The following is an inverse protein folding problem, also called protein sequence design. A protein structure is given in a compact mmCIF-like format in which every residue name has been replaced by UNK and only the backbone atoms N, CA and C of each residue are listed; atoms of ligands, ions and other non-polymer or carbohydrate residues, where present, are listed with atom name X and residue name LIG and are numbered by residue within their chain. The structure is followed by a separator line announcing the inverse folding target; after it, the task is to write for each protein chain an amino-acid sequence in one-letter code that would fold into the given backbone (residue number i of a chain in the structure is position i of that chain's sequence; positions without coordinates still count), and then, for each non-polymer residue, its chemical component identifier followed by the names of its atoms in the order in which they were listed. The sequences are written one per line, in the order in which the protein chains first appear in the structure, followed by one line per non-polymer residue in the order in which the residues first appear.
data_IF_641842487185
#
_entry.id   IF_641842487185
#
_cell.length_a   1.000
_cell.length_b   1.000
_cell.length_c   1.000
_cell.angle_alpha   90.00
_cell.angle_beta   90.00
_cell.angle_gamma   90.00
#
_symmetry.space_group_name_H-M   'P 1'
#
loop_
_entity.id
_entity.type
_entity.pdbx_description
1 polymer ?
#
# COMPACT_ATOMS: atom_id res chain seq x y z
N UNK A 1 9.60 -3.98 6.23
CA UNK A 1 9.81 -3.28 5.88
C UNK A 1 10.51 -2.64 4.29
N UNK A 2 10.00 -1.89 3.85
CA UNK A 2 10.12 -1.52 2.54
C UNK A 2 10.99 -2.44 1.61
N UNK A 3 11.58 -2.04 0.36
CA UNK A 3 12.55 -2.64 -0.49
C UNK A 3 13.60 -1.72 -0.27
N UNK A 4 13.88 -1.22 1.02
CA UNK A 4 15.52 -1.05 1.03
C UNK A 4 15.79 -2.14 2.08
N UNK A 5 17.29 -2.61 1.47
CA UNK A 5 17.61 -3.35 2.20
C UNK A 5 18.64 -3.14 2.96
N UNK A 6 19.09 -1.89 3.31
CA UNK A 6 19.75 -1.26 4.49
C UNK A 6 19.25 -0.80 5.62
N UNK A 7 17.70 -0.22 5.01
CA UNK A 7 17.42 0.11 6.40
C UNK A 7 16.54 -1.03 6.98
N UNK A 8 16.24 -1.92 6.08
CA UNK A 8 16.35 -3.23 6.71
C UNK A 8 16.71 -3.84 7.85
N UNK A 9 17.67 -4.09 7.00
CA UNK A 9 19.24 -4.18 7.69
C UNK A 9 19.71 -3.73 9.27
N UNK A 10 19.48 -2.24 9.12
CA UNK A 10 19.59 -1.30 9.97
C UNK A 10 18.46 -1.63 11.03
N UNK A 11 16.92 -1.81 10.61
CA UNK A 11 16.25 -2.22 11.66
C UNK A 11 16.51 -3.57 12.37
N UNK A 12 16.92 -4.29 11.80
CA UNK A 12 16.71 -5.41 12.58
C UNK A 12 17.93 -5.69 13.37
N UNK A 13 19.48 -5.17 13.05
CA UNK A 13 20.48 -5.00 13.86
C UNK A 13 21.54 -5.70 12.90
N UNK A 14 21.02 -6.06 11.61
CA UNK A 14 22.45 -6.92 10.44
C UNK A 14 21.66 -8.16 10.76
N UNK A 15 19.84 -8.50 11.62
CA UNK A 15 20.02 -10.16 11.44
C UNK A 15 19.14 -10.36 10.47
N UNK A 16 19.28 -11.85 9.78
CA UNK A 16 19.15 -12.19 9.18
C UNK A 16 17.54 -12.60 8.85
N UNK A 17 16.89 -12.17 10.14
CA UNK A 17 15.44 -12.41 10.05
C UNK A 17 14.61 -11.22 9.06
N UNK A 18 15.40 -10.03 8.32
CA UNK A 18 14.72 -9.22 7.29
C UNK A 18 14.41 -10.19 6.10
N UNK A 19 15.02 -11.32 6.28
CA UNK A 19 14.68 -12.35 5.27
C UNK A 19 13.03 -12.18 5.06
N UNK A 20 12.63 -12.59 3.69
CA UNK A 20 11.26 -12.86 3.57
C UNK A 20 10.60 -14.23 3.92
N UNK A 21 11.42 -15.15 4.08
CA UNK A 21 11.24 -16.59 4.67
C UNK A 21 10.71 -16.53 6.11
N UNK A 22 10.59 -15.32 7.15
CA UNK A 22 10.81 -15.29 8.15
C UNK A 22 9.77 -14.39 8.50
N UNK A 23 8.99 -13.43 7.55
CA UNK A 23 7.60 -12.86 7.33
C UNK A 23 6.84 -13.87 7.92
N UNK A 24 6.42 -15.34 7.49
CA UNK A 24 5.13 -15.84 7.80
C UNK A 24 5.55 -16.22 9.04
N UNK A 25 6.40 -16.06 9.77
CA UNK A 25 6.71 -16.69 10.99
C UNK A 25 6.52 -15.21 12.07
N UNK A 26 7.11 -13.98 11.81
CA UNK A 26 6.70 -13.22 12.22
C UNK A 26 5.09 -12.61 12.71
N UNK A 27 4.61 -13.23 11.34
CA UNK A 27 3.25 -12.48 11.32
C UNK A 27 2.21 -13.60 12.17
N UNK A 28 2.67 -15.07 12.50
CA UNK A 28 2.06 -15.52 13.44
C UNK A 28 2.09 -15.73 15.05
N UNK A 29 3.72 -14.90 15.01
CA UNK A 29 4.14 -14.21 16.24
C UNK A 29 3.13 -13.02 16.77
N UNK A 30 3.21 -12.01 15.93
CA UNK A 30 2.06 -10.90 15.56
C UNK A 30 0.47 -11.28 16.24
N UNK A 31 0.34 -12.22 15.35
CA UNK A 31 -1.29 -12.85 15.83
C UNK A 31 -1.11 -13.77 16.83
N UNK A 32 -0.44 -14.34 17.54
CA UNK A 32 -0.65 -14.88 18.80
C UNK A 32 -0.21 -13.65 20.02
N UNK A 33 0.41 -12.51 19.56
CA UNK A 33 0.24 -11.12 20.80
C UNK A 33 -1.22 -10.40 20.56
N UNK A 34 -1.61 -10.69 19.46
CA UNK A 34 -2.95 -10.19 18.92
C UNK A 34 -4.00 -10.79 19.50
N UNK A 35 -4.21 -12.04 19.57
CA UNK A 35 -5.45 -13.18 20.23
C UNK A 35 -4.91 -12.81 21.81
N UNK A 36 -3.79 -12.84 22.43
CA UNK A 36 -3.38 -13.35 23.83
C UNK A 36 -3.11 -15.00 24.03
N UNK A 37 -2.21 -15.63 22.75
CA UNK A 37 -1.73 -16.86 23.13
C UNK A 37 -0.47 -16.47 22.74
N UNK A 38 0.50 -17.14 23.39
CA UNK A 38 1.89 -16.58 23.80
C UNK A 38 2.16 -17.48 21.44
N UNK A 39 2.99 -16.75 21.45
CA UNK A 39 4.03 -17.32 20.23
C UNK A 39 5.03 -18.39 20.32
N UNK A 40 4.99 -19.55 19.15
CA UNK A 40 5.71 -20.48 19.35
C UNK A 40 7.58 -20.36 18.83
N UNK A 41 8.09 -18.83 18.68
CA UNK A 41 9.08 -18.30 18.79
C UNK A 41 9.44 -18.38 20.40
N UNK A 42 10.43 -18.83 20.52
CA UNK A 42 11.02 -19.14 21.79
C UNK A 42 11.50 -17.67 22.49
N UNK A 43 12.31 -16.84 22.00
CA UNK A 43 12.53 -15.45 22.40
C UNK A 43 11.77 -14.68 22.93
N UNK A 44 10.25 -15.21 22.86
CA UNK A 44 9.41 -14.36 23.40
C UNK A 44 8.18 -14.94 23.93
N UNK A 45 8.53 -16.35 24.68
CA UNK A 45 8.08 -17.18 25.81
C UNK A 45 7.81 -16.52 27.33
N UNK A 46 8.84 -15.11 27.03
CA UNK A 46 8.47 -14.70 28.68
C UNK A 46 7.90 -13.13 28.03
N UNK A 47 7.60 -12.74 26.92
CA UNK A 47 6.74 -11.40 26.66
C UNK A 47 5.74 -11.48 26.92
N UNK A 48 5.18 -10.50 27.87
CA UNK A 48 3.89 -9.80 27.98
C UNK A 48 3.46 -8.92 26.93
N UNK A 49 2.28 -8.95 26.64
CA UNK A 49 1.54 -7.53 25.76
C UNK A 49 0.96 -7.00 27.11
N UNK A 50 0.85 -5.97 27.11
CA UNK A 50 -0.26 -4.93 28.08
C UNK A 50 -0.05 -3.40 27.30
N UNK A 51 -1.89 -3.11 27.68
CA UNK A 51 -2.38 -4.05 28.14
C UNK A 51 -3.43 -5.08 27.33
N UNK A 52 -3.90 -5.88 28.64
CA UNK A 52 -4.46 -7.34 28.22
C UNK A 52 -5.40 -7.29 26.97
N UNK A 53 -5.53 -8.80 26.87
CA UNK A 53 -6.90 -8.26 25.04
C UNK A 53 -8.24 -8.51 25.67
N UNK A 54 -8.20 -7.20 25.71
CA UNK A 54 -9.82 -6.75 26.03
C UNK A 54 -10.59 -6.14 24.42
N UNK A 55 -9.76 -5.52 23.65
CA UNK A 55 -9.91 -5.63 21.96
C UNK A 55 -9.67 -5.79 21.21
N UNK A 56 -10.04 -6.45 20.37
CA UNK A 56 -8.91 -6.97 19.27
C UNK A 56 -8.99 -5.92 17.81
N UNK A 57 -8.17 -5.23 18.02
CA UNK A 57 -7.69 -4.11 16.89
C UNK A 57 -8.26 -4.81 15.37
N UNK A 58 -8.89 -4.07 14.40
CA UNK A 58 -9.10 -4.35 13.08
C UNK A 58 -7.97 -4.22 12.32
N UNK A 59 -7.46 -5.88 11.80
CA UNK A 59 -6.22 -5.61 11.37
C UNK A 59 -6.24 -6.28 9.57
N UNK A 60 -5.44 -5.32 9.04
CA UNK A 60 -5.49 -5.11 7.54
C UNK A 60 -4.00 -5.60 7.12
N UNK A 61 -4.10 -6.63 6.12
CA UNK A 61 -2.66 -6.81 5.41
C UNK A 61 -2.74 -6.04 4.45
N UNK A 62 -1.58 -5.45 4.39
CA UNK A 62 -1.22 -4.75 3.54
C UNK A 62 -0.30 -5.54 1.70
N UNK A 63 -0.68 -5.57 0.58
CA UNK A 63 -0.71 -6.57 -0.27
C UNK A 63 -0.35 -5.88 -1.52
N UNK A 64 0.61 -6.28 -2.10
CA UNK A 64 1.53 -5.78 -3.51
C UNK A 64 1.14 -7.33 -4.86
N UNK A 65 1.28 -8.18 -4.00
CA UNK A 65 2.04 -10.09 -4.85
C UNK A 65 0.81 -10.76 -4.27
N UNK A 66 1.09 -11.81 -4.90
CA UNK A 66 0.46 -13.09 -5.06
C UNK A 66 0.64 -13.68 -3.44
N UNK A 67 2.08 -14.02 -2.89
CA UNK A 67 2.22 -14.32 -1.87
C UNK A 67 1.79 -13.59 -1.27
N UNK A 68 1.69 -11.87 -0.72
CA UNK A 68 0.82 -11.35 0.36
C UNK A 68 -0.38 -11.61 0.45
N UNK A 69 -1.68 -12.12 -0.97
CA UNK A 69 -2.53 -11.90 -0.68
C UNK A 69 -2.88 -13.77 -0.44
N UNK A 70 -2.08 -14.60 -0.56
CA UNK A 70 -1.91 -15.93 0.06
C UNK A 70 -2.33 -16.12 1.67
N UNK A 71 -1.02 -14.82 1.63
CA UNK A 71 -0.99 -14.97 3.21
C UNK A 71 -2.07 -14.44 3.98
N UNK A 72 -2.60 -13.30 3.36
CA UNK A 72 -3.99 -12.49 4.27
C UNK A 72 -5.10 -13.69 4.60
N UNK A 73 -5.28 -14.54 3.16
CA UNK A 73 -6.43 -15.53 3.04
C UNK A 73 -6.33 -16.70 3.90
N UNK A 74 -4.63 -17.63 4.08
CA UNK A 74 -4.37 -18.24 4.95
C UNK A 74 -4.52 -17.65 6.27
N UNK A 75 -4.17 -16.78 6.51
CA UNK A 75 -4.62 -16.28 7.92
C UNK A 75 -5.98 -15.46 8.33
N UNK A 76 -6.44 -15.26 7.57
CA UNK A 76 -8.34 -15.27 7.64
C UNK A 76 -7.96 -13.45 8.10
N UNK A 77 -6.95 -12.81 7.41
CA UNK A 77 -6.75 -11.50 7.46
C UNK A 77 -7.74 -10.73 6.27
N UNK A 78 -8.44 -9.49 7.09
CA UNK A 78 -8.74 -8.24 5.86
C UNK A 78 -7.48 -8.23 4.65
N UNK A 79 -7.79 -7.55 3.78
CA UNK A 79 -6.50 -7.66 2.73
C UNK A 79 -6.81 -5.96 2.02
N UNK A 80 -5.99 -5.44 2.47
CA UNK A 80 -5.62 -4.17 1.54
C UNK A 80 -4.57 -3.81 -0.03
N UNK A 81 -5.36 -3.90 -1.09
CA UNK A 81 -4.56 -3.88 -1.91
C UNK A 81 -3.59 -2.68 -2.15
N UNK A 82 -2.33 -2.65 -2.15
CA UNK A 82 -1.78 -1.79 -2.23
C UNK A 82 -1.53 -1.30 -3.66
N UNK A 83 -2.66 -0.56 -4.58
CA UNK A 83 -2.78 -0.62 -5.78
C UNK A 83 -1.60 0.94 -6.45
N UNK A 84 -1.39 1.52 -5.05
CA UNK A 84 -0.27 2.73 -5.49
C UNK A 84 0.78 1.88 -5.68
N UNK A 85 1.30 1.34 -5.06
CA UNK A 85 2.66 0.57 -4.67
C UNK A 85 2.86 -0.54 -6.57
N UNK A 86 2.16 -1.17 -6.96
CA UNK A 86 1.83 -2.08 -7.79
C UNK A 86 0.07 -2.52 -8.72
N UNK A 87 0.11 -1.77 -9.68
CA UNK A 87 -1.35 -1.52 -10.46
C UNK A 87 -1.88 -2.63 -11.48
N UNK A 88 -0.64 -3.66 -11.11
CA UNK A 88 -1.66 -5.15 -11.77
C UNK A 88 -1.76 -6.08 -10.86
N UNK A 89 -2.28 -5.38 -9.70
CA UNK A 89 -2.58 -5.90 -8.26
C UNK A 89 -4.33 -6.72 -8.24
N UNK A 90 -5.28 -5.94 -9.28
CA UNK A 90 -6.29 -6.39 -8.64
C UNK A 90 -6.94 -7.15 -8.60
N UNK A 91 -6.00 -8.08 -9.93
CA UNK A 91 -6.79 -9.78 -9.55
C UNK A 91 -6.56 -10.53 -8.15
N UNK A 92 -5.87 -9.92 -7.72
CA UNK A 92 -5.22 -10.71 -6.33
C UNK A 92 -6.44 -10.88 -5.34
N UNK A 93 -7.53 -9.69 -5.70
CA UNK A 93 -8.74 -9.63 -4.81
C UNK A 93 -9.41 -11.23 -4.85
N UNK A 94 -10.12 -11.58 -6.44
CA UNK A 94 -10.62 -12.95 -6.59
C UNK A 94 -9.51 -13.77 -6.04
N UNK A 95 -8.01 -14.50 -6.36
CA UNK A 95 -6.96 -15.19 -5.66
C UNK A 95 -7.51 -15.13 -3.92
N UNK A 96 -7.59 -14.26 -3.32
CA UNK A 96 -8.05 -13.81 -2.16
C UNK A 96 -9.08 -14.29 -1.87
N UNK A 97 -10.09 -13.76 -2.16
CA UNK A 97 -11.47 -14.32 -2.04
C UNK A 97 -11.51 -15.73 -2.02
N UNK A 98 -11.46 -16.94 -2.81
CA UNK A 98 -11.10 -18.51 -3.54
C UNK A 98 -10.18 -18.70 -2.16
N UNK A 99 -9.55 -18.49 -1.75
CA UNK A 99 -8.82 -19.01 -0.50
C UNK A 99 -8.94 -18.51 0.67
N UNK A 100 -9.71 -18.01 1.02
CA UNK A 100 -9.29 -17.38 2.29
C UNK A 100 -10.20 -18.50 3.06
N UNK A 101 -9.55 -17.93 4.60
CA UNK A 101 -10.21 -19.49 5.54
C UNK A 101 -10.41 -18.26 6.71
N UNK A 102 -11.75 -18.70 7.31
CA UNK A 102 -12.06 -17.64 8.04
C UNK A 102 -11.55 -17.63 9.54
N UNK A 103 -11.01 -16.42 10.13
CA UNK A 103 -10.41 -16.67 11.39
C UNK A 103 -10.97 -15.35 12.66
N UNK A 104 -10.57 -15.38 13.94
CA UNK A 104 -10.82 -14.41 14.56
C UNK A 104 -10.75 -12.99 14.38
N UNK A 105 -10.00 -12.48 13.32
CA UNK A 105 -9.78 -11.42 12.31
C UNK A 105 -11.26 -11.17 11.66
N UNK A 106 -11.31 -12.13 11.02
CA UNK A 106 -12.73 -11.96 9.94
C UNK A 106 -13.23 -12.79 9.93
N UNK A 107 -14.91 -13.39 9.85
CA UNK A 107 -15.13 -14.19 9.52
C UNK A 107 -15.87 -14.92 7.71
N UNK A 108 -15.54 -13.80 6.68
CA UNK A 108 -15.82 -13.23 5.69
C UNK A 108 -14.78 -12.61 4.59
N UNK A 109 -13.86 -12.91 3.73
CA UNK A 109 -13.39 -12.48 3.04
C UNK A 109 -13.57 -10.47 3.11
N UNK A 110 -12.59 -9.41 2.64
CA UNK A 110 -13.20 -8.33 2.58
C UNK A 110 -11.31 -7.46 2.08
N UNK A 111 -12.02 -6.80 0.96
CA UNK A 111 -11.00 -6.71 0.27
C UNK A 111 -10.83 -4.75 0.20
N UNK A 112 -10.01 -3.96 0.51
CA UNK A 112 -9.90 -2.51 0.23
C UNK A 112 -9.03 -2.14 -0.77
N UNK A 113 -9.12 -1.13 -1.39
CA UNK A 113 -8.21 -0.54 -2.40
C UNK A 113 -6.91 0.64 -2.43
N UNK A 114 -6.18 0.30 -1.97
CA UNK A 114 -5.40 1.91 -2.00
C UNK A 114 -4.74 2.18 -3.11
N UNK A 115 -5.19 3.36 -3.44
CA UNK A 115 -5.07 4.33 -4.69
C UNK A 115 -4.48 5.66 -4.15
N UNK A 116 -3.16 6.17 -5.41
CA UNK A 116 -2.94 7.44 -4.62
C UNK A 116 -3.55 8.36 -6.24
N UNK A 117 -4.35 9.11 -5.82
CA UNK A 117 -4.95 10.37 -6.62
C UNK A 117 -5.01 11.67 -6.34
N UNK A 118 -4.96 13.02 -7.41
CA UNK A 118 -5.32 14.16 -7.32
C UNK A 118 -6.49 14.13 -7.87
N UNK A 119 -7.46 15.31 -7.34
CA UNK A 119 -8.47 15.57 -7.93
C UNK A 119 -8.80 17.08 -8.15
N UNK A 120 -8.74 17.81 -9.02
CA UNK A 120 -9.12 19.12 -9.62
C UNK A 120 -10.01 19.27 -9.76
N UNK A 121 -10.49 20.97 -10.66
CA UNK A 121 -11.86 21.30 -10.97
C UNK A 121 -11.46 20.84 -12.29
N UNK A 122 -10.16 21.03 -13.04
CA UNK A 122 -9.56 20.49 -14.15
C UNK A 122 -8.97 19.69 -14.29
N UNK A 123 -8.97 18.76 -15.56
CA UNK A 123 -7.43 17.58 -15.51
C UNK A 123 -5.71 18.45 -15.93
N UNK A 124 -5.98 19.76 -16.41
CA UNK A 124 -4.75 20.05 -16.71
C UNK A 124 -4.54 20.66 -14.92
N UNK A 125 -5.38 21.47 -14.23
CA UNK A 125 -4.73 21.83 -12.84
C UNK A 125 -4.41 20.64 -12.05
N UNK A 126 -4.93 19.37 -11.74
CA UNK A 126 -4.75 18.00 -11.53
C UNK A 126 -3.60 17.50 -11.65
N UNK A 127 -3.26 17.71 -13.40
CA UNK A 127 -1.98 17.50 -14.06
C UNK A 127 -0.61 18.20 -13.41
N UNK A 128 -0.97 19.54 -13.11
CA UNK A 128 -0.29 20.42 -12.34
C UNK A 128 0.23 20.39 -11.00
N UNK A 129 -0.50 19.62 -10.39
CA UNK A 129 -0.57 20.13 -8.94
C UNK A 129 -0.12 18.59 -8.97
N UNK A 130 0.15 17.30 -9.56
CA UNK A 130 0.83 16.40 -9.79
C UNK A 130 1.87 16.38 -10.13
N UNK A 131 2.69 17.22 -10.96
CA UNK A 131 4.17 17.44 -10.94
C UNK A 131 4.98 17.42 -9.73
N UNK A 132 4.69 18.18 -8.76
CA UNK A 132 5.83 17.57 -7.65
C UNK A 132 5.62 16.24 -6.85
N UNK A 133 4.86 15.59 -6.99
CA UNK A 133 4.96 14.08 -6.63
C UNK A 133 5.46 12.87 -7.83
N UNK A 134 5.09 13.56 -9.13
CA UNK A 134 5.63 12.75 -9.86
C UNK A 134 7.50 13.15 -10.22
N UNK A 135 8.07 14.46 -9.94
CA UNK A 135 9.03 14.70 -9.79
C UNK A 135 9.88 14.25 -8.80
N UNK A 136 9.28 14.18 -7.78
CA UNK A 136 9.69 13.32 -6.56
C UNK A 136 10.37 12.05 -6.83
N UNK A 137 9.05 11.35 -7.04
CA UNK A 137 9.07 9.46 -7.20
C UNK A 137 10.09 9.22 -8.35
N UNK A 138 10.41 10.22 -9.61
CA UNK A 138 11.20 9.98 -10.16
C UNK A 138 12.81 9.91 -9.76
N UNK A 139 12.85 10.73 -8.84
CA UNK A 139 13.96 11.05 -8.13
C UNK A 139 14.13 10.10 -7.53
N UNK A 140 13.67 9.50 -6.32
CA UNK A 140 13.33 8.25 -5.44
C UNK A 140 13.84 7.24 -6.43
N UNK A 141 13.11 6.73 -7.50
CA UNK A 141 13.62 5.82 -8.37
C UNK A 141 14.80 5.69 -9.13
N UNK A 142 15.44 7.11 -9.07
CA UNK A 142 16.70 7.23 -9.92
C UNK A 142 17.63 7.04 -8.42
N UNK A 143 17.50 6.86 -7.40
CA UNK A 143 18.16 6.67 -5.89
C UNK A 143 18.66 8.00 -5.09
N UNK A 144 17.83 9.10 -5.79
CA UNK A 144 18.31 10.37 -5.41
C UNK A 144 17.11 10.82 -4.06
N UNK A 145 17.67 10.75 -3.12
CA UNK A 145 17.34 11.65 -1.54
C UNK A 145 16.87 12.97 -1.96
N UNK A 146 15.99 13.56 -1.91
CA UNK A 146 15.83 15.08 -1.66
C UNK A 146 13.92 15.62 -1.14
N UNK A 147 14.27 16.90 -0.97
CA UNK A 147 12.97 17.71 0.01
C UNK A 147 11.50 17.10 -1.21
N UNK A 148 10.31 17.26 -1.25
CA UNK A 148 9.14 17.01 -2.19
C UNK A 148 9.70 18.60 -2.93
N UNK A 149 9.38 18.59 -4.33
CA UNK A 149 10.07 19.71 -4.70
C UNK A 149 8.50 20.63 -4.72
N UNK A 150 8.75 22.03 -4.92
CA UNK A 150 8.04 22.90 -5.13
C UNK A 150 7.11 22.49 -6.77
N UNK A 151 6.15 23.10 -6.79
CA UNK A 151 5.29 22.68 -8.58
C UNK A 151 6.11 23.55 -9.34
N UNK A 152 6.71 24.92 -9.42
CA UNK A 152 7.60 25.24 -10.41
C UNK A 152 8.33 24.74 -10.88
N UNK A 153 9.47 23.81 -9.45
CA UNK A 153 10.46 23.51 -10.19
C UNK A 153 10.10 21.68 -10.50
N UNK A 154 9.07 21.05 -10.20
CA UNK A 154 8.96 20.07 -10.67
C UNK A 154 8.40 20.00 -12.54
N UNK A 155 7.58 21.10 -12.38
CA UNK A 155 6.78 21.63 -14.01
C UNK A 155 8.05 21.73 -14.63
N UNK A 156 9.03 22.41 -14.68
CA UNK A 156 10.29 22.30 -15.46
C UNK A 156 11.22 21.20 -15.73
N UNK A 157 11.52 20.44 -14.39
CA UNK A 157 12.02 18.87 -14.53
C UNK A 157 11.07 17.91 -15.60
N UNK A 158 9.70 17.95 -15.01
CA UNK A 158 9.00 16.95 -16.01
C UNK A 158 9.15 16.99 -17.11
N UNK A 159 8.80 18.43 -17.62
CA UNK A 159 8.94 18.87 -19.11
C UNK A 159 10.35 18.30 -19.68
N UNK A 160 11.32 18.72 -19.15
CA UNK A 160 12.63 18.22 -19.42
C UNK A 160 12.82 16.51 -19.71
N UNK A 161 12.29 15.84 -18.61
CA UNK A 161 12.85 14.67 -18.88
C UNK A 161 11.49 14.03 -19.67
N UNK A 162 11.05 14.55 -20.92
CA UNK A 162 9.73 14.30 -21.79
C UNK A 162 8.76 12.77 -20.77
N UNK A 163 8.43 13.13 -19.78
CA UNK A 163 8.15 12.16 -18.78
C UNK A 163 6.41 12.61 -19.14
N UNK A 164 5.83 11.57 -19.75
CA UNK A 164 4.70 12.19 -20.24
C UNK A 164 3.69 11.56 -19.06
N UNK A 165 3.69 12.51 -17.99
CA UNK A 165 2.53 12.16 -16.54
C UNK A 165 1.08 11.69 -17.07
N UNK A 166 0.59 12.09 -18.54
CA UNK A 166 -0.44 11.44 -18.89
C UNK A 166 -0.31 10.46 -19.72
N UNK A 167 0.69 9.49 -19.26
CA UNK A 167 0.85 7.81 -20.59
C UNK A 167 -0.57 7.53 -20.97
N UNK A 168 -0.83 7.02 -22.27
CA UNK A 168 -1.94 6.21 -21.77
C UNK A 168 -1.93 4.97 -21.69
N UNK A 169 -2.52 4.66 -20.62
CA UNK A 169 -2.33 3.05 -20.34
C UNK A 169 -3.10 2.54 -19.02
N UNK A 170 -3.39 1.24 -18.53
CA UNK A 170 -3.34 0.69 -17.28
C UNK A 170 -3.45 1.47 -16.09
N UNK A 171 -1.82 1.82 -16.41
CA UNK A 171 -1.16 2.34 -15.20
C UNK A 171 -1.14 3.44 -14.79
N UNK A 172 -2.04 4.24 -15.31
CA UNK A 172 -2.09 5.70 -14.81
C UNK A 172 -2.41 5.73 -12.95
N UNK A 173 -1.73 6.54 -12.53
CA UNK A 173 -2.18 7.61 -11.43
C UNK A 173 -3.89 7.82 -11.89
N UNK A 174 -4.49 7.85 -10.62
CA UNK A 174 -5.83 8.57 -10.98
C UNK A 174 -5.92 10.39 -10.63
N UNK A 175 -5.22 10.34 -11.72
CA UNK A 175 -5.22 11.88 -11.77
C UNK A 175 -6.00 12.60 -13.06
N UNK A 176 -6.70 13.98 -12.23
CA UNK A 176 -7.70 14.36 -13.35
C UNK A 176 -9.41 15.05 -12.89
N UNK A 177 -9.69 15.89 -13.70
CA UNK A 177 -11.03 16.42 -12.60
C UNK A 177 -11.62 15.23 -12.42
N UNK A 178 -12.93 15.37 -11.46
CA UNK A 178 -13.77 14.62 -11.26
C UNK A 178 -14.80 13.47 -11.95
N UNK A 179 -14.94 14.07 -13.37
CA UNK A 179 -15.46 13.15 -14.10
C UNK A 179 -14.22 12.11 -14.21
N UNK A 180 -12.97 12.72 -14.87
CA UNK A 180 -12.01 11.52 -15.09
C UNK A 180 -11.71 10.82 -14.11
N UNK A 181 -11.18 11.02 -12.77
CA UNK A 181 -11.52 10.46 -11.60
C UNK A 181 -12.40 9.30 -11.79
N UNK A 182 -14.19 9.42 -11.62
CA UNK A 182 -14.98 8.47 -12.08
C UNK A 182 -14.34 8.00 -12.95
N UNK A 183 -14.38 7.82 -13.94
CA UNK A 183 -14.57 6.68 -15.28
C UNK A 183 -13.28 5.73 -15.16
N UNK A 184 -12.31 6.40 -14.69
CA UNK A 184 -11.31 6.00 -14.21
C UNK A 184 -10.86 4.89 -13.13
N UNK A 185 -12.30 4.61 -12.17
CA UNK A 185 -12.30 4.44 -10.92
C UNK A 185 -13.47 3.04 -11.34
N UNK A 186 -13.87 3.20 -12.75
CA UNK A 186 -15.06 1.80 -12.22
C UNK A 186 -14.86 1.24 -12.83
N UNK A 187 -13.38 0.56 -13.84
CA UNK A 187 -13.15 -0.75 -13.88
C UNK A 187 -12.49 -1.26 -12.86
N UNK A 188 -11.39 -0.67 -11.60
CA UNK A 188 -11.32 -0.66 -10.82
C UNK A 188 -12.66 -1.38 -9.67
N UNK A 189 -13.09 -0.57 -9.42
CA UNK A 189 -14.25 -1.20 -8.29
C UNK A 189 -14.91 -2.18 -9.15
N UNK A 190 -15.25 -2.69 -10.16
CA UNK A 190 -15.73 -3.81 -11.36
C UNK A 190 -14.65 -5.07 -10.84
N UNK A 191 -13.93 -5.27 -10.82
CA UNK A 191 -12.50 -5.86 -10.54
C UNK A 191 -12.57 -6.00 -8.86
N UNK A 192 -11.76 -4.98 -8.13
CA UNK A 192 -11.62 -5.66 -7.26
C UNK A 192 -12.81 -5.85 -5.93
N UNK A 193 -13.81 -5.68 -6.40
CA UNK A 193 -15.26 -5.17 -6.00
C UNK A 193 -14.58 -4.34 -4.14
N UNK A 194 -14.09 -3.71 -4.19
CA UNK A 194 -13.66 -3.42 -3.05
C UNK A 194 -15.05 -2.62 -1.49
N UNK A 195 -15.12 -3.56 -0.11
CA UNK A 195 -15.59 -2.52 1.06
C UNK A 195 -15.02 -1.30 0.97
N UNK A 196 -14.40 -1.10 0.73
CA UNK A 196 -13.06 0.23 1.08
C UNK A 196 -12.35 1.01 -0.24
N UNK A 197 -12.37 1.98 -0.35
CA UNK A 197 -11.19 2.99 -1.20
C UNK A 197 -9.95 3.70 -0.12
N UNK A 198 -8.95 3.46 -0.21
CA UNK A 198 -8.02 4.16 0.89
C UNK A 198 -7.62 5.43 0.07
N UNK A 199 -7.48 6.86 -0.66
CA UNK A 199 -7.26 7.32 -1.06
C UNK A 199 -6.03 8.26 -0.20
N UNK A 200 -4.83 8.44 -0.83
CA UNK A 200 -3.69 9.03 -0.84
C UNK A 200 -3.39 10.31 -2.08
N UNK A 201 -3.16 11.45 -0.87
CA UNK A 201 -3.22 12.48 -1.77
C UNK A 201 -1.51 13.02 -1.89
N UNK A 202 -0.96 13.49 -1.99
CA UNK A 202 0.19 14.04 -1.97
C UNK A 202 0.42 15.13 -2.85
N UNK A 203 0.26 16.08 -2.84
CA UNK A 203 0.41 17.89 -3.66
C UNK A 203 1.04 18.97 -3.20
N UNK A 204 1.48 20.22 -3.84
CA UNK A 204 1.90 21.01 -3.13
C UNK A 204 0.91 21.90 -4.11
N UNK A 205 0.52 23.49 -3.51
CA UNK A 205 0.50 23.78 -2.00
C UNK A 205 -0.20 22.78 -1.17
N UNK A 206 0.28 22.92 0.11
CA UNK A 206 -0.37 22.05 1.14
C UNK A 206 -1.32 23.24 1.74
N UNK A 207 -2.55 24.27 1.29
CA UNK A 207 -3.13 24.32 2.10
C UNK A 207 -4.06 23.71 3.04
N UNK A 208 -4.40 23.67 3.90
CA UNK A 208 -5.04 23.18 4.79
C UNK A 208 -6.53 23.47 4.82
#
# INVERSE_FOLDING_TARGET
PGSNPFQAGALAYGSKTTSPEFFTTKMNDLRSFLIGEKPETEAFESVDVTPGLGNLPETWLLVSSENGADLAAFFGLPMSLAHFIEQDCLHLADRYRKNFKPSVFSKVPKVSVGIFAICAESDEEAISLSASASAWRNRVQRGKSSAFPLVEEALKEVKEASTNLLSEGPKRPFIGSQNTIYERLQPLIKVADPEELKIITICEPFEA
#
